data_IF_617300848482
#
_entry.id   IF_617300848482
#
_cell.length_a   1.000
_cell.length_b   1.000
_cell.length_c   1.000
_cell.angle_alpha   90.00
_cell.angle_beta   90.00
_cell.angle_gamma   90.00
#
_symmetry.space_group_name_H-M   'P 1'
#
loop_
_entity.id
_entity.type
_entity.pdbx_description
1 polymer ?
#
# COMPACT_ATOMS: atom_id res chain seq x y z
N UNK A 1 2.40 -15.82 -18.78
CA UNK A 1 1.99 -14.80 -19.55
C UNK A 1 3.50 -13.74 -18.99
N UNK A 2 3.92 -13.16 -20.35
CA UNK A 2 5.54 -12.62 -20.41
C UNK A 2 4.44 -11.40 -20.83
N UNK A 3 5.56 -10.29 -20.52
CA UNK A 3 4.55 -8.50 -20.60
C UNK A 3 5.68 -8.22 -21.05
N UNK A 4 5.50 -7.61 -22.25
CA UNK A 4 6.19 -5.89 -22.56
C UNK A 4 6.18 -5.06 -21.67
N UNK A 5 7.29 -4.05 -21.25
CA UNK A 5 7.03 -2.90 -20.44
C UNK A 5 7.28 -1.78 -21.13
N UNK A 6 6.99 -0.53 -20.75
CA UNK A 6 7.52 0.51 -21.28
C UNK A 6 7.57 1.65 -19.85
N UNK A 7 8.74 2.73 -19.48
CA UNK A 7 9.03 3.36 -18.26
C UNK A 7 8.31 4.45 -19.19
N UNK A 8 7.31 5.00 -18.26
CA UNK A 8 7.07 6.56 -18.14
C UNK A 8 7.39 7.46 -17.17
N UNK A 9 7.77 8.42 -17.45
CA UNK A 9 8.00 9.42 -16.24
C UNK A 9 6.56 10.00 -15.29
N UNK A 10 6.95 9.63 -13.77
CA UNK A 10 5.94 10.30 -12.93
C UNK A 10 5.81 12.02 -12.79
N UNK A 11 4.82 12.73 -13.08
CA UNK A 11 4.50 14.32 -13.55
C UNK A 11 4.84 14.50 -11.55
N UNK A 12 5.40 16.10 -11.89
CA UNK A 12 5.96 16.38 -10.96
C UNK A 12 7.53 15.85 -9.66
N UNK A 13 8.03 15.35 -10.57
CA UNK A 13 9.35 14.33 -10.36
C UNK A 13 10.72 14.75 -11.36
N UNK A 14 10.22 15.94 -12.19
CA UNK A 14 11.36 16.17 -13.27
C UNK A 14 13.06 16.74 -12.35
N UNK A 15 13.12 17.29 -11.41
CA UNK A 15 14.23 17.25 -10.29
C UNK A 15 14.91 15.75 -10.75
N UNK A 16 14.27 14.98 -10.12
CA UNK A 16 15.06 13.64 -9.95
C UNK A 16 15.41 12.63 -11.04
N UNK A 17 14.04 13.25 -12.25
CA UNK A 17 14.31 12.46 -13.78
C UNK A 17 15.35 13.21 -14.72
N UNK A 18 15.82 14.27 -13.98
CA UNK A 18 17.41 14.51 -14.71
C UNK A 18 18.44 14.24 -14.53
N UNK A 19 18.47 13.58 -13.82
CA UNK A 19 19.88 12.71 -13.13
C UNK A 19 19.52 11.13 -14.01
N UNK A 20 18.45 10.72 -14.65
CA UNK A 20 17.70 9.80 -15.19
C UNK A 20 17.31 9.60 -16.81
N UNK A 21 17.61 10.71 -17.11
CA UNK A 21 16.98 11.18 -18.59
C UNK A 21 16.70 9.77 -19.84
N UNK A 22 18.07 8.54 -19.45
CA UNK A 22 18.07 7.61 -20.63
C UNK A 22 17.53 6.36 -20.03
N UNK A 23 16.41 6.58 -18.68
CA UNK A 23 15.88 5.44 -18.42
C UNK A 23 15.21 4.84 -19.07
N UNK A 24 14.41 5.91 -19.31
CA UNK A 24 13.18 5.04 -20.58
C UNK A 24 13.63 4.39 -21.92
N UNK A 25 14.78 4.66 -22.18
CA UNK A 25 15.50 3.70 -23.18
C UNK A 25 15.67 1.77 -23.09
N UNK A 26 15.28 1.81 -21.38
CA UNK A 26 16.40 0.96 -20.58
C UNK A 26 14.79 -0.27 -20.37
N UNK A 27 13.72 0.48 -20.49
CA UNK A 27 12.45 -0.66 -20.87
C UNK A 27 12.52 -2.00 -21.32
N UNK A 28 13.02 -2.19 -22.31
CA UNK A 28 13.38 -3.55 -23.25
C UNK A 28 14.11 -4.65 -22.09
N UNK A 29 14.77 -4.24 -21.21
CA UNK A 29 15.34 -5.01 -19.91
C UNK A 29 14.49 -5.93 -19.42
N UNK A 30 13.25 -5.04 -18.85
CA UNK A 30 11.95 -5.50 -18.16
C UNK A 30 11.48 -6.36 -19.20
N UNK A 31 11.00 -6.49 -20.12
CA UNK A 31 10.16 -7.63 -21.05
C UNK A 31 10.80 -8.54 -21.46
N UNK A 32 9.75 -9.57 -21.29
CA UNK A 32 10.03 -10.97 -21.53
C UNK A 32 9.89 -12.09 -20.39
N UNK A 33 9.61 -11.31 -18.93
CA UNK A 33 9.83 -11.17 -17.40
C UNK A 33 8.94 -11.06 -16.38
N UNK A 34 8.59 -11.11 -15.37
CA UNK A 34 8.53 -10.78 -14.23
C UNK A 34 9.56 -9.54 -13.60
N UNK A 35 9.33 -8.51 -13.38
CA UNK A 35 10.54 -7.26 -12.96
C UNK A 35 9.98 -8.05 -11.16
N UNK A 36 11.20 -8.40 -10.63
CA UNK A 36 11.13 -7.92 -9.14
C UNK A 36 10.70 -6.66 -8.60
N UNK A 37 10.30 -6.99 -7.16
CA UNK A 37 10.26 -6.02 -6.05
C UNK A 37 11.22 -5.02 -6.04
N UNK A 38 12.19 -5.08 -6.00
CA UNK A 38 13.56 -4.10 -5.86
C UNK A 38 13.48 -3.11 -7.62
N UNK A 39 13.34 -3.98 -8.23
CA UNK A 39 13.52 -3.33 -9.82
C UNK A 39 12.24 -2.62 -9.91
N UNK A 40 10.94 -2.84 -9.62
CA UNK A 40 9.79 -1.97 -9.24
C UNK A 40 10.32 -0.50 -8.80
N UNK A 41 10.55 -0.83 -7.64
CA UNK A 41 10.95 0.06 -6.35
C UNK A 41 11.93 1.13 -6.86
N UNK A 42 13.30 0.81 -7.45
CA UNK A 42 14.08 1.05 -8.13
C UNK A 42 13.56 2.26 -9.40
N UNK A 43 12.78 1.77 -9.94
CA UNK A 43 12.01 2.75 -11.21
C UNK A 43 11.47 4.09 -10.15
N UNK A 44 10.77 3.70 -9.60
CA UNK A 44 9.82 4.42 -8.57
C UNK A 44 10.70 5.60 -8.21
N UNK A 45 11.95 5.07 -7.37
CA UNK A 45 12.14 6.94 -6.45
C UNK A 45 13.18 7.04 -7.79
N UNK A 46 13.67 6.64 -9.16
CA UNK A 46 13.96 7.60 -9.71
C UNK A 46 12.92 8.40 -10.40
N UNK A 47 11.51 8.77 -10.16
CA UNK A 47 10.98 9.41 -10.54
C UNK A 47 9.72 8.84 -12.23
N UNK A 48 10.12 7.61 -12.06
CA UNK A 48 9.55 6.94 -13.36
C UNK A 48 8.45 5.44 -12.84
N UNK A 49 7.35 5.08 -13.49
CA UNK A 49 7.03 4.17 -13.93
C UNK A 49 6.97 2.92 -14.75
N UNK A 50 6.84 1.80 -14.17
CA UNK A 50 7.02 0.49 -15.71
C UNK A 50 5.41 0.57 -15.98
N UNK A 51 5.08 0.61 -17.17
CA UNK A 51 3.72 0.37 -17.32
C UNK A 51 3.80 -1.16 -18.14
N UNK A 52 2.86 -1.96 -18.61
CA UNK A 52 2.69 -2.93 -19.41
C UNK A 52 2.70 -2.35 -20.47
N UNK A 53 3.07 -3.09 -22.06
CA UNK A 53 2.97 -2.67 -23.08
C UNK A 53 1.61 -2.76 -23.89
N UNK A 54 1.06 -2.20 -24.05
CA UNK A 54 -0.90 -2.86 -24.55
C UNK A 54 -0.37 -2.78 -25.97
N UNK A 55 -0.38 -4.44 -26.81
CA UNK A 55 -0.31 -4.70 -27.94
C UNK A 55 -1.76 -5.05 -28.27
N UNK A 56 -1.90 -3.79 -29.39
CA UNK A 56 -3.63 -2.99 -29.81
C UNK A 56 -4.69 -4.28 -29.80
N UNK A 57 -3.97 -6.05 -29.69
CA UNK A 57 -4.61 -6.67 -30.15
C UNK A 57 -5.42 -7.28 -29.09
N UNK A 58 -5.23 -6.69 -27.93
CA UNK A 58 -5.49 -7.40 -26.61
C UNK A 58 -6.44 -6.44 -25.04
N UNK A 59 -7.54 -5.85 -26.20
CA UNK A 59 -8.28 -5.13 -25.16
C UNK A 59 -9.60 -6.54 -25.75
N UNK A 60 -9.12 -7.90 -25.03
CA UNK A 60 -10.38 -8.56 -24.25
C UNK A 60 -10.82 -7.69 -23.01
N UNK A 61 -11.99 -7.37 -22.63
CA UNK A 61 -12.36 -6.71 -21.62
C UNK A 61 -12.51 -7.93 -20.71
N UNK A 62 -12.04 -8.42 -20.04
CA UNK A 62 -12.24 -9.16 -18.75
C UNK A 62 -12.70 -8.62 -18.03
N UNK A 63 -14.11 -7.87 -17.61
CA UNK A 63 -14.23 -7.22 -16.41
C UNK A 63 -14.36 -8.46 -15.53
N UNK A 64 -13.35 -8.69 -14.57
CA UNK A 64 -13.59 -9.26 -13.40
C UNK A 64 -14.76 -8.74 -12.38
N UNK A 65 -15.77 -8.89 -12.55
CA UNK A 65 -16.81 -8.58 -11.48
C UNK A 65 -16.93 -9.16 -10.61
N UNK A 66 -16.05 -8.19 -9.23
CA UNK A 66 -16.28 -8.98 -8.27
C UNK A 66 -16.87 -9.05 -7.41
N UNK A 67 -17.68 -10.19 -7.05
CA UNK A 67 -18.77 -10.61 -6.52
C UNK A 67 -18.61 -10.53 -5.05
N UNK A 68 -18.46 -9.45 -4.44
CA UNK A 68 -18.21 -9.12 -2.94
C UNK A 68 -19.61 -9.71 -2.44
N UNK A 69 -19.78 -10.88 -1.72
CA UNK A 69 -20.25 -11.23 -1.20
C UNK A 69 -20.32 -10.51 0.39
N UNK A 70 -21.39 -10.35 0.94
CA UNK A 70 -21.43 -9.13 2.26
C UNK A 70 -21.71 -10.83 3.26
N UNK A 71 -20.38 -10.94 3.82
CA UNK A 71 -20.44 -11.55 5.00
C UNK A 71 -20.85 -10.46 6.08
N UNK A 72 -21.81 -11.17 6.68
CA UNK A 72 -22.68 -10.89 7.76
C UNK A 72 -22.83 -8.93 8.30
N UNK A 73 -24.20 -8.60 8.27
CA UNK A 73 -24.08 -7.44 8.59
C UNK A 73 -23.52 -7.19 9.93
N UNK A 74 -22.84 -5.68 9.74
CA UNK A 74 -22.04 -5.27 11.18
C UNK A 74 -23.17 -5.46 12.89
N UNK A 75 -24.18 -5.49 12.57
CA UNK A 75 -24.99 -5.54 13.86
C UNK A 75 -25.16 -6.34 14.66
N UNK A 76 -24.71 -8.17 13.53
CA UNK A 76 -24.47 -9.28 14.29
C UNK A 76 -23.17 -9.34 15.25
N UNK A 77 -21.97 -8.47 14.66
CA UNK A 77 -20.64 -8.34 15.09
C UNK A 77 -20.83 -7.88 16.35
N UNK A 78 -21.40 -6.87 16.28
CA UNK A 78 -21.75 -6.00 17.73
C UNK A 78 -23.09 -6.19 18.63
N UNK A 79 -23.43 -6.95 18.17
CA UNK A 79 -24.27 -7.76 19.25
C UNK A 79 -23.47 -8.77 19.70
N UNK A 80 -22.65 -9.80 19.13
CA UNK A 80 -21.65 -10.68 20.03
C UNK A 80 -20.52 -10.11 20.76
N UNK A 81 -20.18 -8.57 20.31
CA UNK A 81 -18.73 -8.23 21.40
C UNK A 81 -19.72 -7.31 22.89
N UNK A 82 -21.47 -7.22 22.32
CA UNK A 82 -22.03 -7.07 23.38
C UNK A 82 -22.39 -7.90 24.61
N UNK A 83 -22.64 -8.94 23.81
CA UNK A 83 -23.08 -10.18 24.66
C UNK A 83 -21.53 -10.94 25.75
N UNK A 84 -20.44 -10.68 25.07
CA UNK A 84 -19.12 -11.01 25.65
C UNK A 84 -18.81 -9.90 26.53
N UNK A 85 -19.27 -8.37 26.56
CA UNK A 85 -19.00 -7.57 27.78
C UNK A 85 -19.55 -7.46 28.40
N UNK A 86 -21.05 -8.55 29.01
CA UNK A 86 -21.99 -8.62 29.94
C UNK A 86 -21.95 -9.84 30.60
N UNK A 87 -20.54 -10.76 30.09
CA UNK A 87 -20.55 -11.95 31.22
C UNK A 87 -19.51 -10.99 32.28
N UNK A 88 -20.40 -10.98 33.57
CA UNK A 88 -19.66 -10.35 34.91
C UNK A 88 -18.73 -11.85 35.26
N UNK A 89 -17.69 -11.16 35.52
CA UNK A 89 -16.38 -11.75 36.14
C UNK A 89 -16.66 -11.12 37.43
N UNK A 90 -16.47 -11.47 38.93
CA UNK A 90 -16.42 -10.63 39.76
C UNK A 90 -14.96 -10.81 40.36
N UNK A 91 -14.29 -9.59 40.68
CA UNK A 91 -12.95 -9.38 41.28
C UNK A 91 -12.41 -8.36 40.68
N UNK A 92 -11.79 -6.75 42.07
CA UNK A 92 -11.07 -5.92 41.45
C UNK A 92 -9.67 -6.87 42.05
N UNK A 93 -8.65 -6.17 41.58
CA UNK A 93 -8.39 -4.60 42.11
C UNK A 93 -7.57 -3.38 41.29
N UNK A 94 -7.74 -2.39 40.87
CA UNK A 94 -7.08 -1.11 40.96
C UNK A 94 -5.94 -1.09 40.10
N UNK A 95 -5.43 -0.32 39.13
CA UNK A 95 -4.50 -0.09 38.40
C UNK A 95 -3.68 0.83 39.18
N UNK A 96 -2.48 0.47 39.55
CA UNK A 96 -1.59 2.18 40.16
C UNK A 96 -1.74 2.65 39.26
N UNK A 97 -1.76 4.32 39.07
CA UNK A 97 -1.77 4.96 38.15
C UNK A 97 -0.57 5.97 39.13
N UNK A 98 1.16 6.11 38.82
CA UNK A 98 1.92 6.99 39.11
C UNK A 98 2.29 7.98 38.20
N UNK A 99 1.47 9.12 38.13
CA UNK A 99 1.60 10.65 37.35
C UNK A 99 3.40 10.03 37.17
N UNK A 100 3.47 10.45 35.96
CA UNK A 100 5.04 11.34 35.65
C UNK A 100 5.46 13.01 36.13
N UNK A 101 6.18 12.55 36.02
CA UNK A 101 7.43 13.96 36.96
C UNK A 101 7.03 14.57 35.95
N UNK A 102 6.72 15.81 36.43
CA UNK A 102 6.93 17.18 35.28
C UNK A 102 8.15 17.94 35.48
N UNK A 103 8.88 17.87 34.51
CA UNK A 103 10.18 18.49 34.32
C UNK A 103 10.27 20.46 34.91
N UNK A 104 10.55 20.59 35.65
CA UNK A 104 10.71 21.99 36.22
C UNK A 104 11.61 23.00 35.01
N UNK A 105 11.35 24.06 34.75
CA UNK A 105 11.91 24.83 34.03
C UNK A 105 13.63 24.98 34.11
N UNK A 106 13.89 25.11 33.13
CA UNK A 106 15.53 25.85 32.74
C UNK A 106 15.16 27.02 32.30
N UNK A 107 15.95 27.67 33.53
CA UNK A 107 15.97 29.35 33.13
C UNK A 107 16.72 30.41 34.32
N UNK A 108 17.50 31.12 33.98
CA UNK A 108 18.79 31.38 33.36
C UNK A 108 19.95 31.39 33.68
#
# INVERSE_FOLDING_TARGET
MSFDYIIKPINDREVIQKNFVRLGERANNYSGRHPSLNERFSILERGYYLAPKLKEEQYRNDVVTVQVQPKESTSAFVQKLKDKANAKVPGSPSPCFSPPKSAESVSP
#
